data_IF_277453653054
#
_entry.id   IF_277453653054
#
_cell.length_a   1.000
_cell.length_b   1.000
_cell.length_c   1.000
_cell.angle_alpha   90.00
_cell.angle_beta   90.00
_cell.angle_gamma   90.00
#
_symmetry.space_group_name_H-M   'P 1'
#
loop_
_entity.id
_entity.type
_entity.pdbx_description
1 polymer ?
#
# COMPACT_ATOMS: atom_id res chain seq x y z
N UNK A 1 5.00 -0.72 32.50
CA UNK A 1 3.90 -0.47 31.45
C UNK A 1 3.26 1.13 31.20
N UNK A 2 2.99 1.71 30.35
CA UNK A 2 2.49 3.12 29.53
C UNK A 2 1.54 3.05 28.74
N UNK A 3 0.34 3.53 28.99
CA UNK A 3 -0.88 3.49 27.95
C UNK A 3 -1.00 4.84 27.57
N UNK A 4 -0.89 5.05 26.00
CA UNK A 4 -1.46 6.35 25.47
C UNK A 4 -2.51 6.10 24.65
N UNK A 5 -3.40 7.23 24.22
CA UNK A 5 -4.47 6.76 23.10
C UNK A 5 -4.71 8.25 22.49
N UNK A 6 -4.74 8.10 21.34
CA UNK A 6 -4.83 9.44 20.52
C UNK A 6 -5.63 8.84 19.25
N UNK A 7 -5.38 9.30 18.13
CA UNK A 7 -5.57 9.33 16.56
C UNK A 7 -3.91 9.66 15.56
N UNK A 8 -4.20 8.59 14.64
CA UNK A 8 -3.83 9.07 14.12
C UNK A 8 -4.16 9.16 12.41
N UNK A 9 -4.18 10.51 11.55
CA UNK A 9 -3.98 10.34 10.53
C UNK A 9 -3.02 10.05 9.42
N UNK A 10 -3.99 9.06 8.70
CA UNK A 10 -3.03 8.42 7.16
C UNK A 10 -2.74 9.07 6.52
N UNK A 11 -1.41 9.11 5.52
CA UNK A 11 -0.65 9.37 4.48
C UNK A 11 -1.18 9.65 3.65
N UNK A 12 -2.51 9.05 3.51
CA UNK A 12 -3.42 9.04 2.49
C UNK A 12 -4.50 8.43 2.19
N UNK A 13 -5.82 8.70 2.01
CA UNK A 13 -7.19 8.17 2.86
C UNK A 13 -6.98 6.63 2.35
N UNK A 14 -7.23 5.77 2.53
CA UNK A 14 -7.26 4.28 3.28
C UNK A 14 -8.84 4.08 2.10
N UNK A 15 -8.97 3.43 1.04
CA UNK A 15 -10.10 3.11 0.27
C UNK A 15 -10.63 1.42 0.76
N UNK A 16 -11.33 1.28 1.22
CA UNK A 16 -11.76 0.29 2.45
C UNK A 16 -13.19 -0.14 2.43
N UNK A 17 -13.48 -1.64 2.36
CA UNK A 17 -15.03 -2.15 2.34
C UNK A 17 -14.95 -2.27 3.77
N UNK A 18 -17.05 -2.30 3.49
CA UNK A 18 -17.35 -1.95 4.85
C UNK A 18 -17.17 -2.95 6.00
N UNK A 19 -16.72 -4.04 6.07
CA UNK A 19 -16.07 -5.39 6.51
C UNK A 19 -14.93 -4.65 7.41
N UNK A 20 -14.30 -3.60 7.05
CA UNK A 20 -13.39 -3.12 8.37
C UNK A 20 -13.75 -2.01 8.73
N UNK A 21 -14.93 -1.49 8.84
CA UNK A 21 -15.48 -0.49 9.62
C UNK A 21 -15.69 -1.00 10.97
N UNK A 22 -15.17 0.30 12.17
CA UNK A 22 -15.64 -0.37 13.62
C UNK A 22 -14.75 -1.74 13.99
N UNK A 23 -14.01 -2.28 12.95
CA UNK A 23 -13.12 -2.96 13.63
C UNK A 23 -11.78 -2.65 14.20
N UNK A 24 -10.73 -3.18 15.12
CA UNK A 24 -10.19 -3.25 15.72
C UNK A 24 -9.02 -4.17 14.97
N UNK A 25 -7.70 -3.85 15.17
CA UNK A 25 -6.24 -4.42 14.71
C UNK A 25 -5.76 -3.96 15.54
N UNK A 26 -4.39 -5.50 15.87
CA UNK A 26 -3.14 -5.20 16.74
C UNK A 26 -2.25 -5.24 15.70
N UNK A 27 -1.31 -3.94 15.88
CA UNK A 27 0.36 -4.35 15.33
C UNK A 27 0.99 -4.33 16.45
N UNK A 28 2.28 -4.29 16.33
CA UNK A 28 3.31 -4.20 16.94
C UNK A 28 4.92 -3.41 16.62
N UNK A 29 5.70 -2.33 16.81
CA UNK A 29 6.52 -2.07 16.22
C UNK A 29 7.29 -1.64 17.27
N UNK A 30 8.69 -0.95 17.06
CA UNK A 30 9.56 -0.29 17.96
C UNK A 30 9.38 -0.44 19.48
N UNK A 31 8.89 -1.82 19.86
CA UNK A 31 8.68 -2.08 21.48
C UNK A 31 7.50 -1.51 21.73
N UNK A 32 6.63 -1.21 20.93
CA UNK A 32 5.04 -0.97 21.61
C UNK A 32 4.53 -2.13 20.95
N UNK A 33 3.20 -1.93 21.74
CA UNK A 33 2.00 -3.29 20.90
C UNK A 33 0.87 -1.93 20.83
N UNK A 34 0.09 -2.13 19.88
CA UNK A 34 -1.18 -1.26 19.56
C UNK A 34 -2.08 -1.49 18.70
N UNK A 35 -3.32 -1.10 19.23
CA UNK A 35 -4.34 -0.99 18.44
C UNK A 35 -5.06 0.14 17.72
N UNK A 36 -5.38 -0.13 16.22
CA UNK A 36 -5.77 0.57 15.38
C UNK A 36 -7.41 0.36 15.37
N UNK A 37 -8.45 1.17 15.73
CA UNK A 37 -9.82 0.98 15.34
C UNK A 37 -10.08 2.19 14.10
N UNK A 38 -10.61 1.35 13.28
CA UNK A 38 -11.05 1.94 12.19
C UNK A 38 -12.74 2.90 12.51
N UNK A 39 -13.16 4.04 11.74
CA UNK A 39 -13.89 4.31 12.09
C UNK A 39 -15.65 4.00 11.67
N UNK A 40 -17.04 4.36 12.39
CA UNK A 40 -17.64 3.45 12.06
C UNK A 40 -18.90 4.06 10.95
N UNK A 41 -19.61 3.04 10.24
CA UNK A 41 -20.46 3.83 9.54
C UNK A 41 -22.01 4.31 10.42
N UNK A 42 -22.25 5.27 10.58
CA UNK A 42 -23.44 6.27 11.49
C UNK A 42 -24.68 5.73 10.78
N UNK A 43 -24.98 5.52 9.61
CA UNK A 43 -26.40 5.09 9.15
C UNK A 43 -25.59 4.31 7.74
N UNK A 44 -25.89 3.03 8.41
CA UNK A 44 -25.66 2.08 7.01
C UNK A 44 -27.17 2.19 5.92
N UNK A 45 -26.56 2.47 4.63
CA UNK A 45 -27.16 3.00 3.06
C UNK A 45 -27.16 4.52 3.37
N UNK A 46 -26.79 5.37 4.16
CA UNK A 46 -26.47 6.84 3.68
C UNK A 46 -25.82 6.80 2.29
N UNK A 47 -26.34 7.62 1.45
CA UNK A 47 -25.95 8.01 0.27
C UNK A 47 -24.46 8.08 0.31
N UNK A 48 -24.02 8.73 -1.28
CA UNK A 48 -22.64 9.03 -1.46
C UNK A 48 -21.93 10.46 -0.52
N UNK A 49 -20.91 10.82 -0.30
CA UNK A 49 -20.35 11.32 0.46
C UNK A 49 -20.92 11.92 2.53
N UNK A 50 -22.16 11.29 3.12
CA UNK A 50 -21.86 11.10 4.14
C UNK A 50 -20.54 11.01 5.15
N UNK A 51 -20.11 11.48 6.15
CA UNK A 51 -19.08 11.46 6.91
C UNK A 51 -19.11 10.31 8.21
N UNK A 52 -17.97 9.47 8.14
CA UNK A 52 -18.20 8.57 9.27
C UNK A 52 -17.98 9.03 10.31
N UNK A 53 -18.72 8.04 11.44
CA UNK A 53 -18.50 8.75 13.01
C UNK A 53 -17.19 7.79 13.25
N UNK A 54 -17.25 8.55 14.49
CA UNK A 54 -15.52 8.27 15.46
C UNK A 54 -16.01 6.64 15.99
N UNK A 55 -14.98 5.97 16.12
CA UNK A 55 -15.04 4.84 16.10
C UNK A 55 -14.98 4.38 17.90
N UNK A 56 -14.64 5.49 18.89
CA UNK A 56 -14.81 5.29 20.20
C UNK A 56 -15.39 6.64 20.52
N UNK A 57 -15.79 7.45 21.84
CA UNK A 57 -15.86 8.46 22.34
C UNK A 57 -14.11 8.64 22.74
N UNK A 58 -14.10 9.99 21.39
CA UNK A 58 -12.49 10.30 21.98
C UNK A 58 -12.02 12.00 22.97
N UNK A 59 -11.46 11.84 23.44
CA UNK A 59 -11.61 12.78 24.67
C UNK A 59 -11.05 14.11 23.65
N UNK A 60 -12.04 15.41 24.35
CA UNK A 60 -12.25 16.87 23.40
C UNK A 60 -10.68 17.14 22.65
N UNK A 61 -9.56 17.22 23.17
CA UNK A 61 -8.73 17.88 23.02
C UNK A 61 -8.06 17.21 21.61
N UNK A 62 -7.90 15.91 22.09
CA UNK A 62 -7.97 15.14 20.73
C UNK A 62 -9.01 15.69 19.03
N UNK A 63 -10.45 15.49 19.50
CA UNK A 63 -11.42 15.88 18.78
C UNK A 63 -11.17 16.78 18.11
N UNK A 64 -10.79 18.09 19.08
CA UNK A 64 -10.83 19.32 18.45
C UNK A 64 -10.08 19.54 17.40
N UNK A 65 -8.51 18.73 17.20
CA UNK A 65 -7.93 18.83 16.09
C UNK A 65 -7.76 17.62 14.67
N UNK A 66 -9.04 17.09 15.07
CA UNK A 66 -9.69 16.09 13.96
C UNK A 66 -10.96 16.97 13.34
N UNK A 67 -11.63 17.33 14.01
CA UNK A 67 -12.98 18.27 13.42
C UNK A 67 -12.53 19.97 12.76
N UNK A 68 -10.77 20.01 13.06
CA UNK A 68 -10.71 21.25 11.73
C UNK A 68 -10.89 20.71 10.12
N UNK A 69 -11.06 19.92 9.72
CA UNK A 69 -11.00 18.77 8.67
C UNK A 69 -12.66 18.75 8.03
N UNK A 70 -13.02 18.91 6.49
CA UNK A 70 -13.85 18.95 5.80
C UNK A 70 -15.01 17.55 6.09
N UNK A 71 -14.22 16.18 6.44
CA UNK A 71 -14.72 14.81 6.56
C UNK A 71 -14.39 14.32 7.83
N UNK A 72 -13.84 14.59 8.92
CA UNK A 72 -13.17 14.36 10.24
C UNK A 72 -12.78 13.06 9.79
N UNK A 73 -13.16 11.85 10.19
CA UNK A 73 -12.65 10.49 10.02
C UNK A 73 -12.75 9.59 8.47
N UNK A 74 -13.24 10.19 7.30
CA UNK A 74 -13.58 9.54 6.48
C UNK A 74 -14.99 9.54 6.08
N UNK A 75 -15.08 9.14 4.77
CA UNK A 75 -16.66 9.25 4.11
C UNK A 75 -17.11 8.37 3.10
N UNK A 76 -17.79 8.12 3.18
CA UNK A 76 -18.71 7.26 1.64
C UNK A 76 -18.47 7.69 0.10
N UNK A 77 -17.59 6.63 -0.31
CA UNK A 77 -16.96 7.40 -2.05
C UNK A 77 -17.67 6.32 -2.75
N UNK A 78 -18.13 5.20 -2.58
CA UNK A 78 -19.02 4.72 -3.69
C UNK A 78 -19.93 4.14 -3.76
N UNK A 79 -20.98 4.28 -3.80
CA UNK A 79 -22.33 3.75 -4.28
C UNK A 79 -23.03 2.43 -5.22
N UNK A 80 -23.65 1.64 -4.86
CA UNK A 80 -23.43 0.35 -5.71
C UNK A 80 -25.01 0.87 -6.32
N UNK A 81 -24.82 1.05 -7.61
CA UNK A 81 -26.06 1.42 -8.20
C UNK A 81 -27.15 0.57 -8.24
N UNK A 82 -28.20 1.03 -7.94
CA UNK A 82 -29.41 -0.60 -7.79
C UNK A 82 -30.20 -0.93 -9.31
N UNK A 83 -30.65 -1.68 -9.40
CA UNK A 83 -31.27 -1.90 -10.94
C UNK A 83 -32.25 -1.34 -11.24
N UNK A 84 -33.49 -1.01 -9.72
CA UNK A 84 -34.43 -0.32 -10.18
C UNK A 84 -34.49 1.62 -10.47
N UNK A 85 -32.94 2.13 -10.28
CA UNK A 85 -32.74 3.66 -10.37
C UNK A 85 -32.98 4.15 -8.74
N UNK A 86 -32.66 3.49 -7.91
CA UNK A 86 -32.83 4.05 -6.37
C UNK A 86 -30.97 4.40 -5.73
N UNK A 87 -30.91 5.32 -5.29
CA UNK A 87 -29.84 5.86 -4.30
C UNK A 87 -29.03 4.50 -4.42
N UNK A 88 -27.77 4.20 -4.29
CA UNK A 88 -27.43 2.68 -4.12
C UNK A 88 -26.56 2.73 -2.64
N UNK A 89 -26.48 1.72 -1.88
CA UNK A 89 -26.01 1.54 -0.76
C UNK A 89 -24.22 1.36 -1.05
N UNK A 90 -23.68 3.00 -0.15
CA UNK A 90 -22.31 2.45 0.23
C UNK A 90 -21.67 1.45 0.14
N UNK A 91 -20.72 0.74 -0.90
CA UNK A 91 -19.74 -0.21 -1.22
C UNK A 91 -18.52 0.07 -0.65
N UNK A 92 -18.20 1.13 -0.30
CA UNK A 92 -16.61 1.32 -0.18
C UNK A 92 -16.72 2.69 0.13
N UNK A 93 -15.51 2.72 0.91
CA UNK A 93 -15.39 3.85 2.30
C UNK A 93 -13.93 4.84 2.13
N UNK A 94 -13.34 6.20 2.28
CA UNK A 94 -12.09 6.78 2.12
C UNK A 94 -11.84 6.38 3.69
N UNK A 95 -11.36 6.15 4.44
CA UNK A 95 -10.90 6.56 6.05
C UNK A 95 -9.58 7.84 5.73
N UNK A 96 -9.55 8.25 6.17
CA UNK A 96 -8.62 9.48 6.82
C UNK A 96 -7.95 9.46 7.82
N UNK A 97 -8.40 8.63 8.88
CA UNK A 97 -8.29 9.12 10.30
C UNK A 97 -8.44 7.24 11.49
N UNK A 98 -7.87 7.14 11.73
CA UNK A 98 -8.30 6.10 12.62
C UNK A 98 -7.68 6.37 14.36
N UNK A 99 -8.35 5.36 15.10
CA UNK A 99 -8.06 5.93 16.92
C UNK A 99 -7.01 4.69 16.76
N UNK A 100 -5.69 5.31 17.88
CA UNK A 100 -4.69 4.51 18.23
C UNK A 100 -4.93 4.38 20.06
N UNK A 101 -4.83 2.95 19.93
CA UNK A 101 -4.37 2.97 21.68
C UNK A 101 -2.90 2.24 21.65
N UNK A 102 -1.38 2.52 22.35
CA UNK A 102 -0.17 2.36 22.57
C UNK A 102 -0.28 2.14 23.73
N UNK A 103 0.62 0.53 23.78
CA UNK A 103 0.80 0.31 25.43
C UNK A 103 2.78 -0.10 24.87
N UNK A 104 3.44 0.81 25.85
CA UNK A 104 4.68 0.23 25.80
C UNK A 104 5.06 -0.59 27.29
N UNK A 105 5.46 -2.17 26.70
CA UNK A 105 5.42 -2.65 27.81
C UNK A 105 6.90 -2.50 29.01
N UNK A 106 8.08 -1.82 28.11
CA UNK A 106 9.13 -1.20 28.80
C UNK A 106 9.20 0.03 28.99
N UNK A 107 8.71 0.53 28.89
CA UNK A 107 8.99 2.05 29.67
C UNK A 107 9.90 2.64 30.38
N UNK A 108 10.84 2.44 31.25
CA UNK A 108 11.30 3.20 32.26
C UNK A 108 10.67 3.95 32.80
N UNK A 109 10.05 4.65 33.68
CA UNK A 109 9.20 5.49 33.66
C UNK A 109 10.41 6.94 33.87
N UNK A 110 11.35 6.68 33.61
CA UNK A 110 12.37 7.74 33.50
C UNK A 110 12.58 8.29 31.98
N UNK A 111 11.74 7.88 30.90
CA UNK A 111 11.59 8.24 29.91
C UNK A 111 10.33 9.47 30.00
N UNK A 112 10.90 10.19 29.02
CA UNK A 112 9.97 11.44 28.49
C UNK A 112 8.96 10.68 27.86
N UNK A 113 7.75 11.61 28.37
CA UNK A 113 6.53 11.26 27.32
C UNK A 113 6.86 11.58 25.61
N UNK A 114 6.98 12.74 25.52
CA UNK A 114 7.61 12.65 24.28
C UNK A 114 8.41 12.33 23.61
N UNK A 115 9.86 11.66 24.38
CA UNK A 115 10.58 10.82 23.39
C UNK A 115 9.66 9.54 23.03
N UNK A 116 8.76 9.28 24.17
CA UNK A 116 8.10 7.83 23.54
C UNK A 116 7.29 7.80 22.58
N UNK A 117 6.38 9.17 22.48
CA UNK A 117 5.47 9.22 20.84
C UNK A 117 6.48 9.94 20.03
N UNK A 118 7.64 9.78 19.47
CA UNK A 118 8.72 10.22 18.87
C UNK A 118 9.20 8.37 18.09
N UNK A 119 9.78 7.58 19.21
CA UNK A 119 9.88 6.65 18.97
C UNK A 119 8.77 5.73 18.88
N UNK A 120 7.57 6.03 18.66
CA UNK A 120 6.41 5.28 18.28
C UNK A 120 5.83 5.90 17.09
N UNK A 121 6.28 7.22 16.66
CA UNK A 121 6.09 7.80 15.75
C UNK A 121 7.08 6.99 14.15
N UNK A 122 8.33 6.97 14.61
CA UNK A 122 9.63 6.14 13.83
C UNK A 122 9.05 5.06 13.39
N UNK A 123 8.57 4.20 14.83
CA UNK A 123 8.39 2.92 14.33
C UNK A 123 7.32 2.33 13.90
N UNK A 124 6.17 2.96 13.59
CA UNK A 124 4.88 3.20 13.26
C UNK A 124 4.74 3.48 12.06
N UNK A 125 5.47 4.62 11.06
CA UNK A 125 5.90 4.98 10.13
C UNK A 125 6.60 3.75 9.45
N UNK A 126 7.37 3.15 9.54
CA UNK A 126 8.42 2.23 8.84
C UNK A 126 7.67 0.82 9.05
N UNK A 127 6.74 0.49 9.88
CA UNK A 127 5.58 -0.40 10.23
C UNK A 127 4.44 -0.36 8.99
N UNK A 128 3.92 0.86 9.00
CA UNK A 128 2.56 1.23 8.24
C UNK A 128 2.95 1.23 6.44
N UNK A 129 4.38 1.90 6.49
CA UNK A 129 5.11 1.68 4.96
C UNK A 129 5.00 0.44 4.44
N UNK A 130 5.34 -0.57 5.38
CA UNK A 130 5.08 -1.89 4.85
C UNK A 130 4.17 -2.88 4.68
N UNK A 131 2.93 -2.10 5.34
CA UNK A 131 1.54 -2.36 5.75
C UNK A 131 1.02 -1.84 4.19
N UNK A 132 1.22 -0.68 4.13
CA UNK A 132 0.52 -0.02 2.57
C UNK A 132 1.24 -0.57 1.49
N UNK A 133 2.94 -1.11 1.30
CA UNK A 133 3.10 -1.58 0.35
C UNK A 133 2.03 -3.11 -0.48
N UNK A 134 1.96 -3.75 1.07
CA UNK A 134 1.22 -5.00 0.68
C UNK A 134 -0.45 -4.51 0.27
N UNK A 135 -0.88 -3.91 0.63
CA UNK A 135 -2.49 -3.24 0.67
C UNK A 135 -2.35 -2.58 -0.88
N UNK A 136 -1.16 -2.18 -1.46
CA UNK A 136 -1.61 -1.51 -2.68
C UNK A 136 -1.92 -2.64 -3.74
N UNK A 137 -0.41 -3.72 -3.57
CA UNK A 137 -0.36 -5.15 -4.42
C UNK A 137 -1.91 -5.53 -4.43
N UNK A 138 -2.47 -5.73 -3.57
CA UNK A 138 -3.33 -6.28 -3.24
C UNK A 138 -4.55 -5.80 -3.96
N UNK A 139 -4.84 -4.11 -3.66
CA UNK A 139 -5.98 -3.68 -4.50
C UNK A 139 -5.71 -3.07 -5.29
N UNK A 140 -4.72 -2.72 -5.94
CA UNK A 140 -4.18 -2.39 -6.90
C UNK A 140 -4.31 -0.58 -6.92
N UNK A 141 -4.82 0.03 -5.34
CA UNK A 141 -4.95 1.55 -4.98
C UNK A 141 -3.46 1.73 -5.25
N UNK A 142 -3.77 2.84 -5.84
CA UNK A 142 -1.83 3.88 -5.41
C UNK A 142 -1.94 4.77 -4.41
N UNK A 143 -1.97 4.76 -3.30
CA UNK A 143 -2.03 5.22 -2.01
C UNK A 143 -0.68 6.50 -1.98
N UNK A 144 0.23 5.90 -2.50
CA UNK A 144 1.75 6.85 -2.38
C UNK A 144 1.87 7.23 -3.66
N UNK A 145 1.32 8.11 -4.39
CA UNK A 145 1.74 8.82 -5.87
C UNK A 145 2.58 10.18 -5.42
N UNK A 146 4.17 10.71 -6.36
CA UNK A 146 4.90 11.06 -6.44
C UNK A 146 5.80 11.57 -5.74
N UNK A 147 6.98 11.97 -5.70
CA UNK A 147 8.30 11.99 -5.11
C UNK A 147 8.43 12.78 -3.74
N UNK A 148 7.05 12.57 -2.81
CA UNK A 148 7.06 13.15 -1.78
C UNK A 148 7.92 11.91 -1.28
N UNK A 149 9.36 12.02 -0.69
CA UNK A 149 10.54 11.05 0.45
C UNK A 149 10.10 11.62 1.74
N UNK A 150 9.08 12.40 2.09
CA UNK A 150 8.13 12.41 3.12
C UNK A 150 6.95 12.41 3.94
N UNK A 151 6.53 11.09 3.00
CA UNK A 151 4.96 10.63 3.47
C UNK A 151 5.26 9.93 5.19
N UNK A 152 5.50 11.11 6.15
CA UNK A 152 5.60 10.15 7.78
C UNK A 152 3.76 10.70 8.08
N UNK A 153 3.21 9.56 8.73
CA UNK A 153 1.78 9.74 9.22
C UNK A 153 1.85 10.76 9.84
N UNK A 154 0.29 11.29 10.26
CA UNK A 154 0.37 12.41 11.48
C UNK A 154 -0.83 11.62 12.88
N UNK A 155 0.05 12.05 13.68
CA UNK A 155 -1.11 11.67 15.23
C UNK A 155 -0.88 12.75 16.20
N UNK A 156 -1.72 12.63 17.13
CA UNK A 156 -1.80 13.31 18.25
C UNK A 156 -2.48 12.27 19.28
N UNK A 157 -1.63 11.98 20.35
CA UNK A 157 -1.65 11.18 21.66
C UNK A 157 -1.40 11.87 22.76
N UNK A 158 -2.09 10.96 23.76
CA UNK A 158 -1.93 12.04 25.24
C UNK A 158 -1.47 10.44 25.98
N UNK A 159 -1.10 10.81 27.19
CA UNK A 159 -0.65 10.05 28.30
C UNK A 159 -1.98 9.56 29.13
N UNK A 160 -2.62 8.37 28.66
CA UNK A 160 -4.13 7.99 29.33
C UNK A 160 -3.77 7.85 30.58
N UNK A 161 -2.42 7.40 30.79
CA UNK A 161 -1.93 7.64 32.84
C UNK A 161 -1.61 9.13 33.41
N UNK A 162 -1.62 9.87 32.86
CA UNK A 162 -1.53 11.05 33.54
C UNK A 162 -2.53 11.80 34.31
N UNK A 163 -1.92 11.98 35.51
CA UNK A 163 -3.51 12.69 36.30
C UNK A 163 -4.12 13.86 35.80
N UNK A 164 -3.50 14.47 34.92
CA UNK A 164 -3.47 15.66 34.12
C UNK A 164 -4.33 15.50 32.79
N UNK A 165 -5.14 15.70 32.15
CA UNK A 165 -5.87 15.83 30.52
C UNK A 165 -4.77 16.58 30.01
N UNK A 166 -3.07 17.27 30.05
CA UNK A 166 -3.15 18.11 29.23
C UNK A 166 -1.78 17.70 28.88
N UNK A 167 -0.66 16.33 28.56
CA UNK A 167 0.28 16.03 28.09
C UNK A 167 -0.27 15.53 26.81
N UNK A 168 -0.67 16.59 25.90
CA UNK A 168 -0.47 16.00 24.39
C UNK A 168 0.64 16.24 23.98
N UNK A 169 1.30 14.71 22.62
CA UNK A 169 2.09 14.92 21.95
C UNK A 169 1.71 15.10 20.43
N UNK A 170 2.32 15.17 19.63
CA UNK A 170 1.54 15.31 18.44
C UNK A 170 2.75 15.28 16.96
N UNK A 171 2.51 14.47 16.02
CA UNK A 171 3.75 14.55 14.82
C UNK A 171 3.09 14.52 13.18
N UNK A 172 3.94 15.28 12.56
CA UNK A 172 3.38 15.72 11.26
C UNK A 172 3.74 17.04 10.79
N UNK A 173 4.20 17.37 9.67
CA UNK A 173 4.47 18.63 8.90
C UNK A 173 3.65 19.40 8.24
N UNK A 174 3.58 20.28 7.70
CA UNK A 174 2.31 21.27 7.43
C UNK A 174 1.55 20.20 5.98
N UNK A 175 0.47 20.58 5.73
CA UNK A 175 -0.60 20.02 4.81
C UNK A 175 -0.55 20.25 3.32
N UNK A 176 0.13 19.63 2.46
CA UNK A 176 0.39 19.69 1.07
C UNK A 176 -0.85 19.05 0.44
N UNK A 177 -2.19 19.75 0.47
CA UNK A 177 -3.49 19.78 -0.16
C UNK A 177 -3.25 19.26 -1.40
N UNK A 178 -2.82 18.16 -1.52
CA UNK A 178 -2.90 17.01 -2.64
C UNK A 178 -4.68 16.69 -2.83
N UNK A 179 -5.02 17.33 -3.53
CA UNK A 179 -6.44 17.16 -4.15
C UNK A 179 -6.62 15.91 -4.57
N UNK A 180 -7.35 14.95 -3.43
CA UNK A 180 -8.13 13.54 -3.31
C UNK A 180 -7.84 13.17 -4.83
N UNK A 181 -6.91 12.21 -5.17
CA UNK A 181 -6.55 11.79 -6.48
C UNK A 181 -7.36 10.98 -6.61
N UNK A 182 -9.00 10.55 -7.64
CA UNK A 182 -9.76 10.11 -7.98
C UNK A 182 -8.94 8.44 -7.36
N UNK A 183 -9.26 8.07 -6.78
CA UNK A 183 -8.83 6.11 -6.38
C UNK A 183 -9.18 5.79 -7.52
N UNK A 184 -8.32 5.53 -8.57
CA UNK A 184 -8.35 4.11 -9.50
C UNK A 184 -7.55 2.86 -8.69
N UNK A 185 -8.82 2.17 -7.78
CA UNK A 185 -8.44 1.10 -7.17
C UNK A 185 -8.81 -0.11 -7.71
N UNK A 186 -8.61 -1.09 -7.88
CA UNK A 186 -9.73 -1.95 -8.49
C UNK A 186 -10.38 -2.79 -7.58
N UNK A 187 -10.16 -2.71 -6.70
CA UNK A 187 -10.83 -3.26 -5.44
C UNK A 187 -10.79 -2.45 -3.94
N UNK A 188 -11.92 -2.45 -3.28
CA UNK A 188 -11.70 -1.59 -1.69
C UNK A 188 -11.31 -3.06 -0.95
N UNK A 189 -9.89 -2.46 0.19
CA UNK A 189 -9.49 -3.12 0.88
C UNK A 189 -10.52 -3.44 1.85
N UNK A 190 -10.58 -4.94 1.95
CA UNK A 190 -11.40 -5.76 3.24
C UNK A 190 -10.64 -5.78 4.35
N UNK A 191 -11.61 -6.77 5.57
CA UNK A 191 -10.97 -7.35 6.40
C UNK A 191 -9.48 -8.03 6.70
N UNK A 192 -9.35 -9.19 5.49
CA UNK A 192 -8.62 -10.03 5.11
C UNK A 192 -7.45 -9.48 4.68
N UNK A 193 -7.34 -8.72 3.92
CA UNK A 193 -6.29 -8.05 2.79
C UNK A 193 -5.55 -6.76 4.36
N UNK A 194 -6.25 -6.30 5.21
CA UNK A 194 -5.98 -5.30 6.17
C UNK A 194 -5.10 -6.33 7.35
N UNK A 195 -5.21 -7.25 7.85
CA UNK A 195 -5.41 -8.49 8.66
C UNK A 195 -3.74 -9.04 8.32
N UNK A 196 -3.97 -9.15 6.80
CA UNK A 196 -2.73 -9.70 6.37
C UNK A 196 -1.62 -9.23 6.19
N UNK A 197 -1.62 -7.73 5.96
CA UNK A 197 -0.37 -6.66 5.41
C UNK A 197 -0.39 -6.21 6.95
N UNK A 198 -0.86 -6.13 7.96
CA UNK A 198 -0.58 -5.52 9.17
C UNK A 198 0.60 -6.76 9.64
N UNK A 199 -0.36 -8.41 9.67
CA UNK A 199 0.54 -9.04 9.97
C UNK A 199 2.24 -9.90 9.30
N UNK A 200 1.89 -8.83 8.30
CA UNK A 200 3.16 -8.94 7.36
C UNK A 200 4.27 -8.13 7.83
N UNK A 201 3.67 -6.57 8.21
CA UNK A 201 4.67 -5.51 8.50
C UNK A 201 4.95 -5.62 10.28
N UNK A 202 4.09 -6.45 11.09
CA UNK A 202 4.75 -6.60 12.21
C UNK A 202 5.75 -7.77 12.38
N UNK A 203 5.57 -8.53 10.56
CA UNK A 203 6.65 -9.30 10.27
C UNK A 203 8.19 -9.01 9.80
N UNK A 204 8.25 -7.49 9.79
CA UNK A 204 8.85 -6.97 8.74
C UNK A 204 9.26 -7.70 7.60
N UNK A 205 8.10 -8.19 7.05
CA UNK A 205 8.33 -8.78 5.66
C UNK A 205 8.39 -7.78 4.38
N UNK A 206 8.77 -7.42 3.96
CA UNK A 206 8.68 -6.63 2.69
C UNK A 206 8.36 -7.25 1.38
N UNK A 207 7.34 -6.64 0.32
CA UNK A 207 7.28 -7.38 -1.12
C UNK A 207 8.23 -7.71 -1.22
N UNK A 208 8.12 -9.02 -2.37
CA UNK A 208 9.17 -9.72 -3.01
C UNK A 208 9.73 -8.09 -4.04
N UNK A 209 10.78 -8.69 -4.43
CA UNK A 209 12.01 -7.37 -4.51
C UNK A 209 10.81 -6.79 -6.23
N UNK A 210 10.43 -7.53 -7.20
CA UNK A 210 10.09 -7.67 -8.14
C UNK A 210 8.70 -6.87 -7.92
N UNK A 211 7.57 -7.32 -7.10
CA UNK A 211 6.64 -6.72 -7.05
C UNK A 211 6.88 -5.27 -6.32
N UNK A 212 8.10 -5.12 -5.25
CA UNK A 212 8.54 -3.73 -4.66
C UNK A 212 9.04 -2.64 -6.59
N UNK A 213 9.37 -3.19 -7.20
CA UNK A 213 9.99 -2.52 -8.34
C UNK A 213 8.48 -2.06 -9.33
N UNK A 214 7.72 -3.30 -9.12
CA UNK A 214 6.35 -2.96 -9.93
C UNK A 214 5.76 -2.09 -9.22
N UNK A 215 5.77 -1.92 -8.26
CA UNK A 215 4.74 -0.64 -7.07
C UNK A 215 5.42 0.19 -7.55
N UNK A 216 7.12 0.70 -7.42
CA UNK A 216 7.29 1.89 -7.42
C UNK A 216 7.41 2.41 -9.03
N UNK A 217 7.16 1.34 -9.79
CA UNK A 217 6.61 1.78 -11.08
C UNK A 217 5.28 2.47 -11.38
N UNK A 218 4.37 2.31 -10.50
CA UNK A 218 2.94 2.36 -10.06
C UNK A 218 2.91 4.00 -9.83
N UNK A 219 3.93 4.50 -8.63
CA UNK A 219 3.71 5.19 -8.26
C UNK A 219 4.81 6.73 -8.67
N UNK A 220 5.65 6.37 -9.52
CA UNK A 220 6.60 7.18 -10.38
C UNK A 220 6.00 8.16 -11.15
N UNK A 221 6.03 9.41 -10.92
CA UNK A 221 5.43 10.16 -11.71
C UNK A 221 6.26 11.03 -13.68
N UNK A 222 7.45 10.23 -13.56
CA UNK A 222 8.21 10.58 -15.10
C UNK A 222 7.60 8.79 -15.57
N UNK A 223 6.97 9.31 -16.37
CA UNK A 223 6.85 7.85 -17.58
C UNK A 223 7.84 6.93 -18.17
N UNK A 224 8.65 7.76 -18.18
CA UNK A 224 10.07 7.04 -18.80
C UNK A 224 10.53 5.81 -17.54
N UNK A 225 10.96 6.60 -16.44
CA UNK A 225 11.66 5.71 -15.07
C UNK A 225 10.54 4.83 -15.31
N UNK A 226 8.95 5.38 -14.81
CA UNK A 226 7.94 4.11 -14.47
C UNK A 226 8.06 2.97 -15.38
N UNK A 227 8.11 3.37 -16.74
CA UNK A 227 7.90 2.21 -17.48
C UNK A 227 9.50 1.30 -17.72
N UNK A 228 10.53 1.97 -17.28
CA UNK A 228 11.95 1.41 -17.06
C UNK A 228 11.60 0.76 -15.53
N UNK A 229 11.29 1.03 -14.45
CA UNK A 229 11.33 0.41 -13.56
C UNK A 229 9.95 -1.00 -13.20
N UNK A 230 9.18 -0.56 -14.05
CA UNK A 230 7.78 -1.43 -14.63
C UNK A 230 8.76 -3.09 -15.58
N UNK A 231 9.63 -2.76 -16.64
CA UNK A 231 10.07 -3.60 -17.47
C UNK A 231 11.37 -4.42 -15.82
N UNK A 232 12.05 -3.72 -15.59
CA UNK A 232 13.09 -4.02 -14.61
C UNK A 232 12.66 -4.97 -13.38
N UNK A 233 10.85 -5.07 -12.99
CA UNK A 233 10.45 -5.62 -12.60
C UNK A 233 9.87 -7.08 -13.10
N UNK A 234 9.49 -7.22 -14.36
CA UNK A 234 9.32 -8.10 -14.93
C UNK A 234 10.71 -9.01 -15.05
N UNK A 235 11.86 -8.53 -15.65
CA UNK A 235 12.61 -8.93 -15.43
C UNK A 235 13.62 -9.90 -14.25
N UNK A 236 13.10 -9.41 -13.32
CA UNK A 236 13.62 -9.97 -11.98
C UNK A 236 12.72 -11.28 -11.92
N UNK A 237 11.20 -10.71 -12.12
CA UNK A 237 10.16 -12.18 -12.18
C UNK A 237 10.63 -13.16 -12.79
N UNK A 238 11.07 -12.48 -14.56
CA UNK A 238 11.82 -14.22 -15.49
C UNK A 238 12.77 -14.53 -14.99
N UNK A 239 14.11 -13.74 -14.48
CA UNK A 239 15.19 -14.35 -13.93
C UNK A 239 14.99 -15.20 -12.83
N UNK A 240 14.28 -15.09 -11.86
CA UNK A 240 13.96 -15.95 -11.14
C UNK A 240 13.17 -17.21 -10.79
N UNK A 241 12.55 -17.06 -11.83
CA UNK A 241 11.20 -18.00 -12.66
C UNK A 241 12.34 -18.88 -13.31
N UNK A 242 13.40 -18.61 -14.22
CA UNK A 242 14.57 -18.90 -14.46
C UNK A 242 15.33 -19.86 -13.34
N UNK A 243 15.75 -18.89 -12.97
CA UNK A 243 17.02 -19.92 -11.89
C UNK A 243 15.91 -21.35 -10.86
N UNK A 244 14.62 -21.13 -10.51
CA UNK A 244 13.86 -22.00 -10.05
C UNK A 244 13.79 -23.14 -11.09
N UNK A 245 13.69 -23.10 -12.08
CA UNK A 245 13.53 -23.99 -13.33
C UNK A 245 14.89 -25.03 -13.57
N UNK A 246 16.02 -24.19 -14.06
CA UNK A 246 16.91 -24.65 -14.31
C UNK A 246 17.60 -25.14 -12.69
N UNK A 247 17.42 -25.53 -11.81
CA UNK A 247 17.78 -25.90 -10.30
C UNK A 247 18.37 -27.57 -10.88
N UNK A 248 19.29 -27.14 -10.29
CA UNK A 248 20.44 -28.71 -10.79
C UNK A 248 21.29 -28.91 -12.23
N UNK A 249 21.34 -27.15 -13.27
CA UNK A 249 22.41 -27.27 -13.62
C UNK A 249 23.27 -26.39 -13.22
N UNK A 250 24.10 -26.50 -13.45
CA UNK A 250 25.80 -25.77 -13.12
C UNK A 250 25.73 -24.41 -13.25
N UNK A 251 25.97 -23.88 -12.18
CA UNK A 251 26.06 -22.21 -12.52
C UNK A 251 26.00 -21.24 -13.96
N UNK A 252 27.37 -21.79 -13.83
CA UNK A 252 27.97 -21.34 -15.11
C UNK A 252 27.29 -21.43 -16.56
N UNK A 253 26.36 -22.93 -16.71
CA UNK A 253 25.78 -23.29 -17.53
C UNK A 253 24.78 -22.16 -17.87
N UNK A 254 23.59 -22.25 -16.77
CA UNK A 254 22.97 -21.07 -16.39
C UNK A 254 22.80 -19.70 -16.91
N UNK A 255 23.72 -18.74 -16.53
CA UNK A 255 24.22 -18.13 -17.22
C UNK A 255 24.33 -18.22 -18.05
N UNK A 256 24.89 -18.51 -18.72
CA UNK A 256 24.73 -18.86 -20.38
C UNK A 256 23.72 -18.93 -20.92
N UNK A 257 22.87 -19.94 -19.93
CA UNK A 257 21.09 -20.28 -20.76
C UNK A 257 21.15 -18.34 -20.65
N UNK A 258 20.64 -17.92 -19.50
CA UNK A 258 20.60 -16.67 -19.37
C UNK A 258 20.49 -15.49 -20.34
N UNK A 259 22.02 -15.53 -20.75
CA UNK A 259 22.79 -14.38 -21.75
C UNK A 259 22.05 -14.61 -23.14
N UNK A 260 21.86 -15.98 -23.08
CA UNK A 260 21.66 -15.95 -24.55
C UNK A 260 20.41 -15.82 -24.90
N UNK A 261 19.24 -15.89 -23.65
CA UNK A 261 17.78 -15.03 -23.68
C UNK A 261 17.94 -13.26 -23.87
N UNK A 262 18.19 -12.93 -24.85
CA UNK A 262 18.07 -11.82 -25.18
C UNK A 262 16.90 -10.86 -24.80
N UNK A 263 17.28 -10.02 -23.31
CA UNK A 263 15.84 -9.44 -23.41
C UNK A 263 14.64 -9.80 -22.51
N UNK A 264 13.65 -8.85 -22.24
CA UNK A 264 12.48 -9.72 -21.89
C UNK A 264 11.86 -10.51 -22.36
N UNK A 265 11.68 -10.36 -24.30
CA UNK A 265 11.05 -11.26 -24.87
C UNK A 265 11.95 -12.83 -25.08
N UNK A 266 13.12 -12.67 -25.25
CA UNK A 266 13.91 -14.19 -24.93
C UNK A 266 13.41 -14.55 -24.08
N UNK A 267 14.02 -14.08 -22.74
CA UNK A 267 13.66 -14.39 -21.38
C UNK A 267 12.03 -15.17 -21.39
N UNK A 268 11.71 -14.85 -21.51
CA UNK A 268 9.56 -15.29 -21.44
C UNK A 268 9.78 -16.19 -22.44
N UNK A 269 9.72 -16.37 -23.85
CA UNK A 269 9.73 -17.31 -24.70
C UNK A 269 10.53 -18.47 -24.17
N UNK A 270 12.00 -18.61 -23.57
CA UNK A 270 12.73 -19.53 -23.02
C UNK A 270 11.95 -20.16 -21.53
N UNK A 271 11.50 -19.28 -21.14
CA UNK A 271 10.68 -19.70 -19.71
C UNK A 271 9.21 -20.69 -20.71
N UNK A 272 8.64 -19.81 -21.36
CA UNK A 272 7.34 -20.80 -22.37
C UNK A 272 8.17 -22.01 -22.65
N UNK A 273 8.82 -22.02 -23.16
CA UNK A 273 9.40 -23.56 -23.74
C UNK A 273 10.14 -24.61 -22.76
N UNK A 274 10.28 -24.41 -21.46
CA UNK A 274 11.10 -24.55 -20.43
C UNK A 274 9.41 -25.47 -19.88
N UNK A 275 8.64 -24.76 -19.67
CA UNK A 275 7.11 -24.80 -18.96
C UNK A 275 6.61 -26.35 -19.94
N UNK A 276 6.83 -26.64 -20.91
CA UNK A 276 6.45 -27.23 -22.47
C UNK A 276 4.73 -26.36 -22.20
N UNK A 277 4.57 -24.90 -22.42
CA UNK A 277 3.02 -24.49 -22.04
C UNK A 277 3.43 -24.24 -23.84
N UNK A 278 1.85 -24.14 -24.31
CA UNK A 278 1.64 -23.88 -25.44
C UNK A 278 2.06 -22.25 -25.36
N UNK A 279 2.78 -21.55 -26.32
CA UNK A 279 3.30 -20.50 -26.42
C UNK A 279 2.25 -19.42 -26.53
N UNK A 280 2.17 -18.93 -25.03
CA UNK A 280 1.20 -17.78 -25.30
C UNK A 280 1.37 -16.35 -25.91
N UNK A 281 1.88 -16.81 -27.45
CA UNK A 281 1.74 -15.74 -28.34
C UNK A 281 1.06 -14.65 -28.20
N UNK A 282 -0.18 -14.16 -27.41
CA UNK A 282 -0.78 -13.01 -27.23
C UNK A 282 0.14 -12.01 -26.04
N UNK A 283 1.05 -13.50 -25.50
CA UNK A 283 1.85 -12.50 -23.98
C UNK A 283 2.91 -11.74 -24.65
N UNK A 284 3.86 -12.92 -25.11
CA UNK A 284 5.17 -12.54 -25.79
C UNK A 284 4.95 -11.36 -26.50
N UNK A 285 3.82 -11.27 -27.50
CA UNK A 285 4.03 -10.22 -28.32
C UNK A 285 3.32 -8.98 -27.53
N UNK A 286 2.44 -9.19 -26.70
CA UNK A 286 2.54 -7.98 -25.28
C UNK A 286 3.57 -7.16 -24.66
N UNK A 287 4.40 -8.24 -23.81
CA UNK A 287 5.58 -7.87 -23.69
C UNK A 287 6.68 -7.47 -24.66
N UNK A 288 6.68 -7.67 -26.02
CA UNK A 288 7.37 -6.78 -26.80
C UNK A 288 6.84 -5.74 -27.24
N UNK A 289 5.84 -5.57 -27.78
CA UNK A 289 5.30 -4.16 -28.33
C UNK A 289 4.60 -3.00 -26.84
N UNK A 290 4.37 -3.63 -25.54
CA UNK A 290 3.80 -2.58 -24.89
C UNK A 290 5.04 -2.91 -23.93
N UNK A 291 5.65 -2.85 -23.50
CA UNK A 291 6.75 -2.73 -22.47
C UNK A 291 8.38 -2.88 -23.04
N UNK A 292 9.12 -4.12 -23.67
CA UNK A 292 10.29 -3.50 -23.98
C UNK A 292 10.43 -2.84 -24.97
N UNK A 293 9.58 -2.54 -25.82
CA UNK A 293 10.01 -1.58 -26.71
C UNK A 293 9.76 -0.25 -26.48
N UNK A 294 8.64 0.32 -25.88
CA UNK A 294 8.76 1.08 -24.86
C UNK A 294 10.36 1.62 -23.84
N UNK A 295 10.71 0.54 -23.48
CA UNK A 295 11.18 0.62 -22.06
C UNK A 295 12.68 1.08 -23.50
N UNK A 296 12.78 0.72 -24.31
CA UNK A 296 13.97 0.62 -24.97
C UNK A 296 14.58 2.26 -25.65
N UNK A 297 12.98 2.60 -26.32
CA UNK A 297 12.91 3.91 -26.59
C UNK A 297 13.14 4.69 -25.39
N UNK A 298 12.43 4.23 -24.22
CA UNK A 298 12.91 5.63 -22.97
C UNK A 298 14.25 5.58 -22.55
N UNK A 299 15.15 4.72 -22.70
CA UNK A 299 16.02 4.06 -22.38
C UNK A 299 17.15 4.26 -22.95
N UNK A 300 16.54 4.67 -24.45
CA UNK A 300 18.18 4.80 -25.58
C UNK A 300 17.99 6.22 -26.23
N UNK A 301 15.98 6.65 -26.06
CA UNK A 301 16.35 7.65 -27.21
C UNK A 301 15.55 8.61 -26.34
N UNK A 302 15.73 8.46 -25.05
CA UNK A 302 14.67 9.35 -24.08
C UNK A 302 13.38 9.73 -24.37
N UNK A 303 12.77 8.81 -25.08
CA UNK A 303 11.57 9.08 -25.24
C UNK A 303 10.52 8.51 -24.54
N UNK A 304 9.64 9.61 -24.86
CA UNK A 304 8.45 9.69 -23.28
C UNK A 304 7.10 8.74 -23.63
N UNK A 305 7.46 7.36 -23.44
CA UNK A 305 6.18 6.35 -23.66
C UNK A 305 4.83 7.12 -23.48
N UNK A 306 3.79 6.98 -24.59
CA UNK A 306 3.03 7.59 -24.81
C UNK A 306 1.72 6.49 -23.80
N UNK A 307 1.86 5.80 -23.59
CA UNK A 307 0.86 4.85 -22.72
C UNK A 307 1.47 3.67 -21.97
N UNK A 308 2.26 4.56 -20.38
CA UNK A 308 2.58 3.75 -19.55
C UNK A 308 1.72 2.42 -19.08
N UNK A 309 0.55 2.41 -19.19
CA UNK A 309 -0.36 2.03 -18.45
C UNK A 309 -0.64 0.38 -18.77
N UNK A 310 -0.16 0.89 -20.44
CA UNK A 310 -0.12 -0.42 -21.07
C UNK A 310 1.13 -1.83 -20.65
N UNK A 311 2.21 -1.09 -20.28
CA UNK A 311 3.08 -1.80 -19.96
C UNK A 311 3.21 -2.16 -18.50
N UNK A 312 2.42 -1.39 -17.20
CA UNK A 312 2.04 -1.89 -16.48
C UNK A 312 1.21 -2.92 -16.05
N UNK A 313 0.03 -2.91 -16.83
CA UNK A 313 -0.67 -4.32 -17.35
C UNK A 313 -0.23 -5.32 -17.88
N UNK A 314 0.96 -4.91 -18.70
CA UNK A 314 1.81 -6.01 -19.15
C UNK A 314 3.09 -6.67 -18.13
N UNK A 315 3.61 -5.96 -17.37
CA UNK A 315 4.37 -6.42 -16.34
C UNK A 315 3.76 -7.02 -15.44
N UNK A 316 2.48 -6.58 -14.90
CA UNK A 316 1.55 -7.50 -13.95
C UNK A 316 1.33 -8.63 -14.67
N UNK A 317 0.55 -8.68 -15.50
CA UNK A 317 0.23 -10.23 -16.22
C UNK A 317 1.28 -11.23 -16.39
N UNK A 318 2.87 -10.61 -16.28
CA UNK A 318 3.89 -11.39 -16.36
C UNK A 318 4.15 -12.26 -14.69
N UNK A 319 4.42 -10.69 -13.87
CA UNK A 319 4.49 -11.39 -12.38
C UNK A 319 3.70 -12.27 -12.07
N UNK A 320 2.28 -11.62 -11.98
CA UNK A 320 1.29 -12.62 -12.10
C UNK A 320 1.59 -14.57 -12.40
N UNK A 321 1.68 -14.08 -13.64
CA UNK A 321 2.16 -15.72 -14.15
C UNK A 321 3.54 -16.31 -13.39
N UNK A 322 4.48 -15.31 -13.04
CA UNK A 322 5.63 -16.16 -13.24
C UNK A 322 6.62 -15.79 -11.66
N UNK A 323 6.16 -14.68 -10.51
CA UNK A 323 6.03 -14.73 -9.51
C UNK A 323 4.97 -14.41 -8.52
N UNK A 324 3.76 -15.00 -9.02
CA UNK A 324 2.59 -15.05 -7.92
C UNK A 324 2.75 -14.26 -6.92
N UNK A 325 1.86 -13.52 -6.42
CA UNK A 325 1.77 -12.94 -5.26
C UNK A 325 0.91 -13.97 -4.22
N UNK A 326 1.37 -13.94 -3.15
CA UNK A 326 0.56 -14.81 -1.81
C UNK A 326 -0.65 -14.02 -1.77
N UNK A 327 -1.82 -14.73 -1.86
CA UNK A 327 -3.15 -14.63 -1.28
C UNK A 327 -2.94 -13.96 -0.13
N UNK A 328 -3.42 -12.83 0.23
CA UNK A 328 -4.45 -11.93 1.44
C UNK A 328 -4.64 -13.28 2.54
#
# INVERSE_FOLDING_TARGET
>A
MRHFDGVVQLPSAAFVAEDVLGETFIGQSGGATFELTFPVDPKPNAGMGHSLDQPRPVDGIVRDAIESRLWGWGYASHTKQMPDGQEGCAVAWMVEQIAVNITFDDADNAVAFFDLADRFREAFDAWYRIAVDWTELWSGAILQRGDSRVRTSRGQVRDADAPSPGSLSGWGGSLILGASTFFRSESALNRKMLASAFARADAEEEPPLEWGLFLRSQREPDRRIAVIDAATATEVALTGALDVRLRGIGSSAREVIAKNANGLVGLITLLESIDDRARNESLVKRVADQLAGPRNDAAHRGAIPANARRAFSTAKAVLDQYSPLGQP
#
